data_IF_486134832753
#
_entry.id   IF_486134832753
#
_cell.length_a   1.000
_cell.length_b   1.000
_cell.length_c   1.000
_cell.angle_alpha   90.00
_cell.angle_beta   90.00
_cell.angle_gamma   90.00
#
_symmetry.space_group_name_H-M   'P 1'
#
loop_
_entity.id
_entity.type
_entity.pdbx_description
1 polymer ?
#
# COMPACT_ATOMS: atom_id res chain seq x y z
N UNK A 1 12.61 10.54 18.68
CA UNK A 1 12.19 9.11 18.17
C UNK A 1 13.31 8.15 17.79
N UNK A 2 12.60 6.88 18.85
CA UNK A 2 13.44 5.33 18.59
C UNK A 2 14.13 4.88 17.12
N UNK A 3 15.27 4.34 17.07
CA UNK A 3 15.03 3.56 16.13
C UNK A 3 14.48 2.92 15.47
N UNK A 4 13.40 1.92 16.33
CA UNK A 4 12.09 1.46 15.84
C UNK A 4 11.37 2.50 15.24
N UNK A 5 11.03 3.35 15.72
CA UNK A 5 10.12 4.63 14.90
C UNK A 5 10.31 5.28 13.81
N UNK A 6 11.77 5.29 13.36
CA UNK A 6 12.35 5.90 12.41
C UNK A 6 12.45 4.82 11.05
N UNK A 7 12.41 3.76 11.66
CA UNK A 7 12.48 2.18 10.46
C UNK A 7 11.15 2.00 10.23
N UNK A 8 10.11 2.09 11.26
CA UNK A 8 9.09 1.87 11.09
C UNK A 8 7.91 2.77 9.93
N UNK A 9 7.99 3.95 11.15
CA UNK A 9 7.51 5.24 9.83
C UNK A 9 8.30 5.27 8.14
N UNK A 10 9.76 4.76 8.17
CA UNK A 10 9.64 4.90 7.05
C UNK A 10 9.36 3.48 5.97
N UNK A 11 9.50 2.58 6.35
CA UNK A 11 8.59 1.79 5.78
C UNK A 11 7.00 2.21 5.33
N UNK A 12 6.50 2.14 6.36
CA UNK A 12 5.37 2.98 5.91
C UNK A 12 4.91 4.34 4.97
N UNK A 13 6.08 5.34 4.52
CA UNK A 13 5.80 5.84 3.71
C UNK A 13 6.22 5.35 2.27
N UNK A 14 7.12 4.23 2.30
CA UNK A 14 7.29 3.52 1.09
C UNK A 14 5.76 3.03 0.78
N UNK A 15 5.06 2.53 1.39
CA UNK A 15 3.56 1.91 1.46
C UNK A 15 3.09 2.67 0.86
N UNK A 16 3.03 3.95 1.33
CA UNK A 16 2.18 5.29 1.14
C UNK A 16 2.40 5.65 -0.89
N UNK A 17 4.05 5.93 -0.78
CA UNK A 17 4.28 6.57 -1.91
C UNK A 17 4.03 5.67 -2.92
N UNK A 18 3.98 4.60 -2.92
CA UNK A 18 3.69 3.25 -4.35
C UNK A 18 2.09 3.71 -4.69
N UNK A 19 1.39 3.43 -3.53
CA UNK A 19 0.05 4.19 -3.22
C UNK A 19 -0.74 5.21 -4.43
N UNK A 20 0.12 6.17 -3.68
CA UNK A 20 0.23 7.79 -4.04
C UNK A 20 0.70 8.00 -6.20
N UNK A 21 1.77 7.17 -6.26
CA UNK A 21 1.96 6.69 -7.64
C UNK A 21 1.02 5.56 -8.36
N UNK A 22 -0.08 4.88 -7.29
CA UNK A 22 -0.87 3.93 -8.63
C UNK A 22 -1.37 5.08 -8.47
N UNK A 23 -2.38 6.33 -7.79
CA UNK A 23 -3.47 6.99 -7.97
C UNK A 23 -3.16 8.38 -9.03
N UNK A 24 -2.36 8.05 -9.61
CA UNK A 24 -1.48 9.25 -9.90
C UNK A 24 -1.90 10.83 -9.19
N UNK A 25 -1.84 10.69 -7.30
CA UNK A 25 -2.44 11.71 -6.59
C UNK A 25 -3.26 11.98 -6.66
N UNK A 26 -4.67 11.78 -7.86
CA UNK A 26 -5.87 11.49 -7.73
C UNK A 26 -6.87 10.85 -6.72
N UNK A 27 -5.93 11.25 -5.46
CA UNK A 27 -7.08 10.31 -4.26
C UNK A 27 -6.97 11.69 -3.09
N UNK A 28 -7.95 11.70 -2.12
CA UNK A 28 -7.47 12.53 -1.04
C UNK A 28 -7.26 11.77 0.26
N UNK A 29 -7.60 10.36 0.02
CA UNK A 29 -6.80 9.41 1.16
C UNK A 29 -6.11 7.95 0.74
N UNK A 30 -5.71 7.33 1.24
CA UNK A 30 -4.95 6.09 1.46
C UNK A 30 -5.40 4.98 2.52
N UNK A 31 -6.21 4.19 2.19
CA UNK A 31 -6.30 3.02 3.12
C UNK A 31 -5.50 1.43 2.36
N UNK A 32 -4.47 1.23 3.39
CA UNK A 32 -3.55 0.33 2.98
C UNK A 32 -4.24 -0.91 4.29
N UNK A 33 -3.99 -1.85 3.99
CA UNK A 33 -4.17 -3.13 5.04
C UNK A 33 -3.37 -4.35 4.91
N UNK A 34 -2.98 -4.84 5.65
CA UNK A 34 -1.98 -5.55 5.91
C UNK A 34 -2.55 -6.35 7.41
N UNK A 35 -2.18 -7.97 6.83
CA UNK A 35 -2.48 -8.93 7.86
C UNK A 35 -1.63 -9.62 7.84
N UNK A 36 -1.12 -10.40 9.14
CA UNK A 36 -0.06 -11.48 9.09
C UNK A 36 -0.74 -12.22 9.96
N UNK A 37 -1.07 -13.57 9.13
CA UNK A 37 -1.40 -14.49 10.88
C UNK A 37 -0.80 -16.24 10.27
N UNK A 38 -0.26 -16.66 10.80
CA UNK A 38 -0.32 -18.29 10.67
C UNK A 38 1.30 -18.07 9.15
N UNK A 39 2.05 -17.24 9.44
CA UNK A 39 3.19 -17.01 8.56
C UNK A 39 2.82 -16.19 7.34
N UNK A 40 1.67 -16.29 7.29
CA UNK A 40 0.95 -15.82 5.66
C UNK A 40 0.68 -14.10 6.04
N UNK A 41 1.40 -13.87 5.23
CA UNK A 41 0.94 -11.77 4.97
C UNK A 41 -0.15 -12.01 3.88
N UNK A 42 -1.30 -10.90 3.98
CA UNK A 42 -2.10 -10.28 3.30
C UNK A 42 -2.07 -8.88 2.91
N UNK A 43 -2.70 -8.72 1.84
CA UNK A 43 -1.94 -6.63 1.95
C UNK A 43 -3.31 -6.42 0.67
N UNK A 44 -3.69 -5.62 0.99
CA UNK A 44 -4.94 -4.75 0.01
C UNK A 44 -4.51 -3.47 0.17
N UNK A 45 -5.32 -2.69 -0.91
CA UNK A 45 -5.26 -1.29 -0.72
C UNK A 45 -6.67 -0.48 -1.86
N UNK A 46 -7.20 0.76 -1.23
CA UNK A 46 -8.09 1.55 -1.63
C UNK A 46 -8.33 2.66 -1.49
N UNK A 47 -9.58 3.77 -2.00
CA UNK A 47 -8.67 5.18 -2.08
C UNK A 47 -10.46 5.71 -1.73
N UNK A 48 -9.82 7.16 -1.16
CA UNK A 48 -11.05 8.07 -0.92
C UNK A 48 -10.55 8.98 -2.31
N UNK A 49 -11.91 9.37 -3.45
CA UNK A 49 -11.59 10.41 -3.82
C UNK A 49 -12.77 10.83 -4.33
N UNK A 50 -13.15 12.39 -4.47
CA UNK A 50 -13.57 12.98 -4.73
C UNK A 50 -14.85 12.86 -3.13
N UNK A 51 -14.56 12.71 -1.86
CA UNK A 51 -15.72 11.99 -0.60
C UNK A 51 -16.09 10.79 -0.96
N UNK A 52 -15.82 9.98 -2.18
CA UNK A 52 -16.02 8.71 -2.45
C UNK A 52 -14.88 7.55 -2.08
N UNK A 53 -15.79 6.71 -1.70
CA UNK A 53 -15.03 5.54 -1.72
C UNK A 53 -14.83 4.69 -3.19
N UNK A 54 -13.08 4.51 -3.41
CA UNK A 54 -12.92 4.15 -4.89
C UNK A 54 -12.12 2.80 -4.94
N UNK A 55 -12.51 2.08 -5.29
CA UNK A 55 -11.49 0.99 -5.99
C UNK A 55 -10.10 0.59 -6.55
N UNK A 56 -9.26 0.20 -6.40
CA UNK A 56 -8.28 0.78 -7.63
C UNK A 56 -8.42 0.50 -9.29
N UNK A 57 -9.77 -0.24 -9.88
CA UNK A 57 -10.14 0.19 -11.04
C UNK A 57 -10.94 1.40 -11.37
N UNK A 58 -11.37 2.05 -10.25
CA UNK A 58 -11.88 2.83 -10.85
C UNK A 58 -11.18 4.21 -10.12
N UNK A 59 -9.65 4.67 -9.90
CA UNK A 59 -9.25 5.38 -9.61
C UNK A 59 -8.28 5.99 -11.19
N UNK A 60 -8.32 4.67 -11.77
CA UNK A 60 -7.62 4.99 -12.72
C UNK A 60 -8.23 4.74 -13.77
N UNK A 61 -9.15 6.14 -14.29
CA UNK A 61 -9.82 6.03 -15.06
C UNK A 61 -9.42 6.10 -16.73
N UNK A 62 -8.17 5.54 -17.04
CA UNK A 62 -7.65 4.95 -18.54
C UNK A 62 -8.66 3.98 -18.73
N UNK A 63 -9.38 4.41 -19.70
CA UNK A 63 -10.09 3.20 -20.06
C UNK A 63 -9.14 1.62 -20.97
N UNK A 64 -7.93 2.03 -21.19
CA UNK A 64 -7.05 1.54 -21.94
C UNK A 64 -6.32 0.13 -21.54
N UNK A 65 -6.20 0.24 -20.13
CA UNK A 65 -5.63 -1.03 -19.68
C UNK A 65 -6.46 -0.88 -18.23
N UNK A 66 -7.48 -1.89 -18.31
CA UNK A 66 -7.11 -2.72 -16.68
C UNK A 66 -5.20 -3.21 -16.31
N UNK A 67 -4.79 -2.05 -15.77
CA UNK A 67 -3.65 -2.76 -15.46
C UNK A 67 -2.87 -3.55 -14.80
N UNK A 68 -3.25 -4.62 -14.84
CA UNK A 68 -3.39 -5.82 -13.86
C UNK A 68 -1.90 -6.29 -13.10
N UNK A 69 -0.79 -5.77 -14.07
CA UNK A 69 0.42 -5.90 -13.76
C UNK A 69 0.63 -4.91 -12.95
N UNK A 70 0.51 -3.62 -13.62
CA UNK A 70 0.75 -2.36 -12.31
C UNK A 70 -0.01 -2.52 -10.89
N UNK A 71 -1.42 -3.24 -10.93
CA UNK A 71 -1.89 -3.40 -9.46
C UNK A 71 -0.91 -4.70 -8.93
N UNK A 72 -0.90 -5.65 -10.16
CA UNK A 72 0.11 -6.75 -9.44
C UNK A 72 1.73 -6.39 -8.90
N UNK A 73 2.05 -5.45 -9.25
CA UNK A 73 3.15 -4.83 -9.00
C UNK A 73 3.07 -4.04 -7.71
N UNK A 74 2.18 -3.32 -7.35
CA UNK A 74 1.91 -1.95 -6.37
C UNK A 74 1.73 -3.46 -5.09
N UNK A 75 0.47 -4.21 -5.23
CA UNK A 75 0.77 -5.02 -4.68
C UNK A 75 2.05 -6.20 -3.97
N UNK A 76 3.12 -6.25 -5.10
CA UNK A 76 3.89 -6.78 -4.62
C UNK A 76 5.01 -5.73 -3.32
N UNK A 77 4.83 -4.77 -4.03
CA UNK A 77 5.75 -3.70 -3.29
C UNK A 77 5.03 -3.83 -1.79
N UNK A 78 4.15 -3.48 -1.53
CA UNK A 78 3.19 -3.00 -0.67
C UNK A 78 3.51 -4.55 0.51
N UNK A 79 3.58 -5.66 -0.40
CA UNK A 79 3.56 -7.20 0.39
C UNK A 79 5.34 -7.12 0.96
N UNK A 80 5.71 -6.70 0.31
CA UNK A 80 7.46 -6.54 0.80
C UNK A 80 7.92 -5.63 1.78
N UNK A 81 7.30 -4.90 2.14
CA UNK A 81 7.50 -3.72 2.62
C UNK A 81 5.93 -4.04 4.09
N UNK A 82 5.61 -4.44 4.08
CA UNK A 82 4.45 -5.62 5.10
C UNK A 82 5.70 -6.39 5.94
N UNK A 83 6.10 -7.20 5.05
CA UNK A 83 7.04 -8.43 5.35
C UNK A 83 8.25 -7.96 5.95
N UNK A 84 8.81 -6.63 5.54
CA UNK A 84 9.50 -5.75 6.60
C UNK A 84 9.06 -5.21 8.04
N UNK A 85 8.04 -4.60 7.58
CA UNK A 85 7.48 -4.21 9.31
C UNK A 85 7.18 -5.33 9.89
N UNK A 86 6.86 -6.17 9.68
CA UNK A 86 6.79 -8.27 10.76
C UNK A 86 8.10 -8.18 11.26
N UNK A 87 9.22 -8.15 10.32
CA UNK A 87 10.61 -8.58 10.74
C UNK A 87 11.23 -7.15 11.63
N UNK A 88 10.94 -6.11 11.06
CA UNK A 88 10.93 -5.19 11.90
C UNK A 88 10.45 -5.38 13.90
N UNK A 89 9.37 -5.68 13.73
CA UNK A 89 8.59 -5.26 14.98
C UNK A 89 8.79 -6.96 15.58
N UNK A 90 9.72 -8.07 15.08
CA UNK A 90 10.11 -9.42 15.78
C UNK A 90 11.85 -8.67 16.44
N UNK A 91 12.31 -8.00 15.65
CA UNK A 91 13.48 -7.88 15.88
C UNK A 91 13.79 -7.05 17.36
N UNK A 92 12.47 -6.10 17.77
CA UNK A 92 12.47 -5.19 18.85
C UNK A 92 12.24 -5.79 19.82
#
# INVERSE_FOLDING_TARGET
MSNFDLEFTQIQIDMVAICLEYSRQNCDKIYIHVIHENSTTFVNYFFQANGEMVTKNQISSDDNLINTKRQQDTLSIILNDARKLFKLCNKY
#
